data_IF_455176458027
#
_entry.id   IF_455176458027
#
_cell.length_a   1.000
_cell.length_b   1.000
_cell.length_c   1.000
_cell.angle_alpha   90.00
_cell.angle_beta   90.00
_cell.angle_gamma   90.00
#
_symmetry.space_group_name_H-M   'P 1'
#
loop_
_entity.id
_entity.type
_entity.pdbx_description
1 polymer ?
#
# COMPACT_ATOMS: atom_id res chain seq x y z
N UNK A 1 19.68 6.27 -3.16
CA UNK A 1 19.70 4.72 -3.20
C UNK A 1 20.50 3.58 -3.82
N UNK A 2 20.64 2.50 -3.51
CA UNK A 2 21.75 1.91 -3.54
C UNK A 2 20.88 0.96 -4.95
N UNK A 3 21.41 1.21 -6.46
CA UNK A 3 20.52 0.26 -7.61
C UNK A 3 20.46 -1.08 -7.49
N UNK A 4 20.92 -1.90 -6.41
CA UNK A 4 21.12 -3.30 -6.30
C UNK A 4 21.04 -4.03 -4.64
N UNK A 5 20.26 -4.52 -4.53
CA UNK A 5 20.54 -5.40 -3.10
C UNK A 5 21.21 -6.66 -2.63
N UNK A 6 21.53 -6.88 -2.20
CA UNK A 6 21.73 -8.47 -2.08
C UNK A 6 20.77 -9.19 -1.24
N UNK A 7 20.72 -10.59 -2.07
CA UNK A 7 19.83 -11.52 -1.80
C UNK A 7 18.97 -11.19 0.10
N UNK A 8 20.11 -12.01 0.49
CA UNK A 8 19.75 -12.29 1.90
C UNK A 8 19.02 -10.77 2.69
N UNK A 9 19.71 -9.80 1.85
CA UNK A 9 19.12 -8.70 2.56
C UNK A 9 17.38 -9.20 2.66
N UNK A 10 17.25 -9.01 0.95
CA UNK A 10 15.60 -9.15 0.44
C UNK A 10 14.66 -10.14 1.53
N UNK A 11 15.06 -11.36 1.69
CA UNK A 11 15.05 -12.20 2.17
C UNK A 11 14.38 -12.11 3.72
N UNK A 12 15.70 -11.20 4.60
CA UNK A 12 15.50 -10.38 5.83
C UNK A 12 14.16 -9.77 6.09
N UNK A 13 14.24 -8.72 4.74
CA UNK A 13 13.27 -7.39 5.18
C UNK A 13 11.98 -7.91 5.14
N UNK A 14 11.41 -8.95 3.76
CA UNK A 14 10.02 -9.35 3.24
C UNK A 14 9.63 -10.52 4.80
N UNK A 15 10.53 -11.02 5.64
CA UNK A 15 10.68 -11.61 6.93
C UNK A 15 10.14 -11.06 8.03
N UNK A 16 10.78 -9.75 8.31
CA UNK A 16 10.77 -9.07 9.28
C UNK A 16 9.13 -8.29 9.10
N UNK A 17 9.02 -8.16 7.71
CA UNK A 17 7.52 -7.28 7.22
C UNK A 17 6.29 -8.56 8.27
N UNK A 18 6.14 -9.91 7.64
CA UNK A 18 5.25 -10.63 7.96
C UNK A 18 5.70 -11.07 9.62
N UNK A 19 6.61 -10.89 9.91
CA UNK A 19 7.01 -11.08 11.47
C UNK A 19 6.44 -9.55 12.40
N UNK A 20 6.75 -8.82 11.61
CA UNK A 20 5.68 -7.18 12.62
C UNK A 20 4.43 -7.42 11.92
N UNK A 21 3.68 -7.42 10.69
CA UNK A 21 2.71 -7.82 10.45
C UNK A 21 1.81 -8.63 11.53
N UNK A 22 1.90 -10.19 11.61
CA UNK A 22 1.34 -10.98 13.23
C UNK A 22 1.75 -10.49 14.07
N UNK A 23 2.94 -9.70 14.83
CA UNK A 23 2.64 -9.09 15.72
C UNK A 23 1.17 -7.84 15.90
N UNK A 24 1.01 -6.98 14.89
CA UNK A 24 0.35 -6.18 14.53
C UNK A 24 -1.50 -7.03 14.98
N UNK A 25 -1.15 -8.25 13.63
CA UNK A 25 -2.71 -8.56 13.82
C UNK A 25 -3.07 -9.23 15.56
N UNK A 26 -2.09 -9.81 16.24
CA UNK A 26 -2.23 -10.48 17.30
C UNK A 26 -2.23 -9.85 18.31
N UNK A 27 -2.18 -8.71 18.13
CA UNK A 27 -2.33 -7.34 19.29
C UNK A 27 -3.58 -6.77 19.90
N UNK A 28 -3.70 -6.65 21.04
CA UNK A 28 -4.63 -6.12 21.97
C UNK A 28 -4.34 -4.51 22.06
N UNK A 29 -5.33 -3.88 22.69
CA UNK A 29 -5.23 -2.62 22.70
C UNK A 29 -3.85 -1.90 23.66
N UNK A 30 -3.82 -2.57 24.30
CA UNK A 30 -2.45 -2.26 25.48
C UNK A 30 -1.21 -2.22 24.64
N UNK A 31 -1.03 -3.11 23.43
CA UNK A 31 -0.30 -3.22 23.07
C UNK A 31 0.07 -2.88 21.39
N UNK A 32 -1.16 -2.49 20.76
CA UNK A 32 -1.19 -2.56 19.55
C UNK A 32 -0.85 -1.11 18.95
N UNK A 33 -0.61 0.12 19.63
CA UNK A 33 0.00 0.93 19.42
C UNK A 33 2.03 0.65 19.10
N UNK A 34 2.26 0.26 19.76
CA UNK A 34 3.57 0.07 19.84
C UNK A 34 4.20 -1.05 18.95
N UNK A 35 3.01 -2.17 18.62
CA UNK A 35 3.64 -2.86 17.76
C UNK A 35 2.87 -2.03 16.10
N UNK A 36 1.97 -1.35 15.86
CA UNK A 36 2.04 -0.20 14.97
C UNK A 36 2.82 0.00 14.63
N UNK A 37 3.63 0.80 15.49
CA UNK A 37 4.63 1.97 15.34
C UNK A 37 5.61 0.87 14.76
N UNK A 38 6.17 0.00 15.02
CA UNK A 38 7.24 -0.93 14.36
C UNK A 38 7.01 -1.83 13.67
N UNK A 39 5.31 -2.40 13.09
CA UNK A 39 5.58 -2.26 11.83
C UNK A 39 5.68 -0.94 11.07
N UNK A 40 4.76 -0.48 10.70
CA UNK A 40 4.81 0.89 10.65
C UNK A 40 6.55 1.50 10.02
N UNK A 41 7.14 1.66 10.97
CA UNK A 41 8.59 1.96 10.66
C UNK A 41 9.58 0.78 10.07
N UNK A 42 9.34 -0.35 9.94
CA UNK A 42 9.83 -1.16 9.48
C UNK A 42 9.71 -0.68 7.48
N UNK A 43 7.93 -0.70 7.39
CA UNK A 43 7.78 -0.30 5.92
C UNK A 43 8.05 1.24 5.85
N UNK A 44 8.20 2.03 6.06
CA UNK A 44 9.00 3.45 5.59
C UNK A 44 10.16 4.00 6.05
N UNK A 45 11.02 2.84 6.95
CA UNK A 45 12.21 2.96 6.74
C UNK A 45 13.59 1.58 6.72
N UNK A 46 12.79 0.38 6.41
CA UNK A 46 14.22 -0.61 6.07
C UNK A 46 14.04 0.30 4.29
N UNK A 47 15.00 -0.06 3.82
CA UNK A 47 15.48 0.17 2.64
C UNK A 47 14.88 -0.32 1.47
N UNK A 48 14.03 -1.64 1.85
CA UNK A 48 13.91 -2.72 0.67
C UNK A 48 12.17 -1.96 0.60
N UNK A 49 11.43 -2.29 2.08
CA UNK A 49 10.39 -2.12 2.05
C UNK A 49 9.86 -0.96 1.95
N UNK A 50 10.66 0.34 1.97
CA UNK A 50 10.19 1.68 1.26
C UNK A 50 10.11 1.34 0.45
N UNK A 51 10.59 1.11 -0.56
CA UNK A 51 10.47 0.98 -2.26
C UNK A 51 9.47 0.48 -2.12
N UNK A 52 8.60 -0.50 -1.38
CA UNK A 52 7.60 -1.09 -2.14
C UNK A 52 6.50 -0.12 -1.34
N UNK A 53 6.45 0.43 -0.38
CA UNK A 53 5.44 1.09 0.76
C UNK A 53 5.25 2.44 0.21
N UNK A 54 6.39 2.84 -0.57
CA UNK A 54 6.47 4.43 -1.21
C UNK A 54 5.52 4.39 -2.61
N UNK A 55 5.32 3.58 -2.83
CA UNK A 55 4.01 3.46 -4.31
C UNK A 55 2.83 3.44 -3.87
N UNK A 56 2.78 3.12 -2.39
CA UNK A 56 1.02 3.13 -1.59
C UNK A 56 0.73 4.65 -1.14
N UNK A 57 1.93 5.21 -0.89
CA UNK A 57 1.86 6.92 -0.42
C UNK A 57 1.46 8.10 -1.57
N UNK A 58 1.59 8.43 -2.82
CA UNK A 58 1.59 9.08 -3.86
C UNK A 58 0.13 9.55 -4.38
N UNK A 59 -0.92 9.03 -3.76
CA UNK A 59 -2.17 9.39 -4.19
C UNK A 59 -2.90 9.85 -2.81
N UNK A 60 -2.72 10.98 -2.31
CA UNK A 60 -4.19 11.13 -1.38
C UNK A 60 -5.54 11.42 -1.89
N UNK A 61 -5.90 11.33 -2.84
CA UNK A 61 -7.29 11.57 -3.91
C UNK A 61 -7.98 10.21 -3.01
N UNK A 62 -7.42 9.27 -3.32
CA UNK A 62 -7.85 8.20 -2.91
C UNK A 62 -8.58 8.05 -1.50
N UNK A 63 -7.56 8.32 -0.82
CA UNK A 63 -8.58 8.37 0.66
C UNK A 63 -9.09 9.64 0.91
N UNK A 64 -9.09 10.93 0.45
CA UNK A 64 -10.25 11.62 0.62
C UNK A 64 -11.91 11.55 -0.12
N UNK A 65 -11.36 10.92 -1.68
CA UNK A 65 -12.87 10.16 -1.81
C UNK A 65 -13.12 9.30 -0.72
N UNK A 66 -12.78 8.43 -0.26
CA UNK A 66 -13.30 7.61 0.42
C UNK A 66 -13.63 7.83 1.73
N UNK A 67 -13.30 8.64 2.11
CA UNK A 67 -13.06 9.30 3.46
C UNK A 67 -14.49 10.96 3.47
N UNK A 68 -14.63 11.09 2.52
CA UNK A 68 -16.00 11.82 2.47
C UNK A 68 -17.03 10.79 1.45
N UNK A 69 -17.14 9.45 0.67
CA UNK A 69 -18.11 8.83 0.60
C UNK A 69 -18.34 8.22 1.80
N UNK A 70 -17.58 7.86 2.91
CA UNK A 70 -17.97 7.17 4.35
C UNK A 70 -18.41 8.28 5.34
N UNK A 71 -18.77 9.43 4.92
CA UNK A 71 -19.22 10.73 5.81
C UNK A 71 -18.35 10.70 7.13
N UNK A 72 -16.62 10.23 7.35
CA UNK A 72 -16.16 10.18 8.60
C UNK A 72 -15.90 11.48 9.10
N UNK A 73 -16.33 12.94 8.30
CA UNK A 73 -16.43 14.22 8.74
C UNK A 73 -17.59 14.38 9.19
N UNK A 74 -18.91 13.92 9.12
CA UNK A 74 -20.50 14.26 9.57
C UNK A 74 -21.49 13.70 10.54
N UNK A 75 -21.75 14.30 11.46
CA UNK A 75 -22.67 13.61 12.93
C UNK A 75 -23.65 13.66 11.45
N UNK A 76 -24.11 12.02 11.98
CA UNK A 76 -25.02 11.37 11.96
C UNK A 76 -25.02 9.95 12.56
N UNK A 77 -25.88 9.97 13.70
CA UNK A 77 -25.95 8.55 14.44
C UNK A 77 -26.19 6.82 12.94
N UNK A 78 -25.26 6.46 12.96
CA UNK A 78 -25.53 5.45 12.11
C UNK A 78 -25.76 4.60 13.08
N UNK A 79 -27.64 3.87 13.26
CA UNK A 79 -28.20 2.88 12.52
C UNK A 79 -27.30 1.52 12.17
N UNK A 80 -26.43 0.40 12.43
CA UNK A 80 -26.80 -0.98 12.27
C UNK A 80 -26.47 -1.36 11.06
N UNK A 81 -25.85 -1.01 10.06
CA UNK A 81 -25.45 -1.84 8.45
C UNK A 81 -25.01 -1.34 7.73
N UNK A 82 -24.44 -0.34 7.62
CA UNK A 82 -23.51 0.40 6.39
C UNK A 82 -22.07 -0.48 6.25
N UNK A 83 -21.85 -1.07 5.03
CA UNK A 83 -21.22 -2.06 4.58
C UNK A 83 -19.93 -1.17 4.12
N UNK A 84 -18.93 -1.06 5.06
CA UNK A 84 -17.16 -0.61 4.24
C UNK A 84 -17.25 -0.90 2.94
N UNK A 85 -17.19 -0.10 2.22
CA UNK A 85 -16.68 -0.79 1.16
C UNK A 85 -15.46 0.13 0.12
N UNK A 86 -14.35 -0.94 0.33
CA UNK A 86 -13.14 -1.17 -0.35
C UNK A 86 -13.24 -1.01 -1.69
N UNK A 87 -12.22 0.26 -1.90
CA UNK A 87 -12.01 -0.19 -4.08
C UNK A 87 -12.20 -1.67 -4.54
N UNK A 88 -12.64 -1.39 -5.91
CA UNK A 88 -12.28 -2.90 -6.49
C UNK A 88 -11.35 -3.21 -7.39
N UNK A 89 -10.39 -1.85 -7.40
CA UNK A 89 -9.19 -1.56 -8.05
C UNK A 89 -8.32 -1.87 -6.94
N UNK A 90 -7.24 -3.07 -7.65
CA UNK A 90 -6.29 -3.60 -5.92
C UNK A 90 -5.22 -2.63 -5.56
N UNK A 91 -5.02 -1.15 -6.56
CA UNK A 91 -3.71 -0.14 -6.30
C UNK A 91 -4.40 0.65 -5.56
N UNK A 92 -5.45 0.97 -5.94
CA UNK A 92 -6.60 2.10 -5.24
C UNK A 92 -6.99 1.53 -3.71
N UNK A 93 -7.31 0.37 -3.30
CA UNK A 93 -7.32 -0.70 -2.18
C UNK A 93 -6.10 -0.70 -1.45
N UNK A 94 -4.95 -0.96 -1.98
CA UNK A 94 -3.85 -1.01 -1.39
C UNK A 94 -2.94 -0.01 -0.89
N UNK A 95 -3.43 1.18 -1.52
CA UNK A 95 -3.17 3.04 -1.06
C UNK A 95 -3.77 3.13 0.15
N UNK A 96 -5.05 2.96 -0.26
CA UNK A 96 -6.28 3.42 0.86
C UNK A 96 -5.43 2.69 2.20
N UNK A 97 -5.77 1.46 2.25
CA UNK A 97 -5.45 0.54 3.35
C UNK A 97 -4.47 1.08 3.89
N UNK A 98 -3.52 1.29 3.38
CA UNK A 98 -1.97 1.74 3.96
C UNK A 98 -1.89 2.74 4.61
N UNK A 99 -2.45 4.21 3.79
CA UNK A 99 -3.07 5.30 4.12
C UNK A 99 -3.30 5.37 5.76
N UNK A 100 -4.43 4.38 5.63
CA UNK A 100 -5.20 4.51 7.11
C UNK A 100 -4.41 4.12 7.75
N UNK A 101 -3.36 3.24 7.75
CA UNK A 101 -2.99 2.55 9.17
C UNK A 101 -1.79 3.58 9.25
N UNK A 102 -1.24 4.44 8.32
CA UNK A 102 0.00 5.46 8.51
C UNK A 102 -0.66 6.68 9.59
N UNK A 103 -2.46 7.22 9.33
CA UNK A 103 -2.89 8.02 9.88
C UNK A 103 -2.85 7.59 11.04
N UNK A 104 -3.46 6.63 11.55
CA UNK A 104 -3.87 5.84 12.57
C UNK A 104 -2.29 5.94 13.52
N UNK A 105 -1.59 5.62 12.90
CA UNK A 105 -0.04 5.09 13.68
C UNK A 105 0.34 6.37 13.57
N UNK A 106 0.37 7.88 13.39
CA UNK A 106 0.70 9.47 13.21
C UNK A 106 0.07 9.97 14.33
N UNK A 107 -1.13 9.10 14.87
CA UNK A 107 -2.21 9.75 15.78
C UNK A 107 -3.30 11.23 14.89
N UNK A 108 -2.94 11.20 13.80
CA UNK A 108 -3.75 11.82 12.86
C UNK A 108 -5.34 11.49 12.88
N UNK A 109 -5.69 10.03 13.18
CA UNK A 109 -6.77 9.42 13.23
C UNK A 109 -6.86 8.63 14.64
N UNK A 110 -7.76 8.23 15.02
CA UNK A 110 -7.93 7.08 16.24
C UNK A 110 -8.52 5.74 15.86
N UNK A 111 -8.40 5.11 16.69
CA UNK A 111 -9.25 3.52 15.79
C UNK A 111 -10.44 3.69 15.96
N UNK A 112 -10.85 4.32 16.91
CA UNK A 112 -12.30 4.32 17.52
C UNK A 112 -12.91 5.67 16.63
N UNK A 113 -11.95 6.18 16.10
CA UNK A 113 -12.58 7.64 15.14
C UNK A 113 -13.00 6.64 13.80
N UNK A 114 -12.21 5.56 13.37
CA UNK A 114 -12.48 5.20 12.19
C UNK A 114 -14.09 4.23 12.23
N UNK A 115 -14.50 3.53 13.45
CA UNK A 115 -15.79 2.96 13.91
C UNK A 115 -16.36 3.10 14.61
N UNK A 116 -17.34 4.83 14.22
CA UNK A 116 -17.93 5.65 14.98
C UNK A 116 -19.17 5.36 15.98
N UNK A 117 -19.03 4.09 16.14
CA UNK A 117 -19.87 3.34 17.18
C UNK A 117 -19.73 3.01 18.30
N UNK A 118 -19.40 4.33 19.14
CA UNK A 118 -18.38 4.60 20.52
C UNK A 118 -18.77 3.64 21.33
N UNK A 119 -20.53 3.89 21.74
CA UNK A 119 -21.15 3.04 22.71
C UNK A 119 -21.43 1.77 23.12
N UNK A 120 -20.75 0.95 22.34
CA UNK A 120 -20.92 -0.47 22.49
C UNK A 120 -19.19 -1.40 22.29
N UNK A 121 -18.82 -0.78 21.61
CA UNK A 121 -17.54 -1.22 21.60
C UNK A 121 -15.85 -1.45 22.56
N UNK A 122 -15.56 -2.81 23.11
CA UNK A 122 -14.57 -2.29 23.79
C UNK A 122 -13.61 -1.64 23.06
N UNK A 123 -12.10 -1.59 23.80
CA UNK A 123 -10.81 -0.75 23.64
C UNK A 123 -10.59 -2.70 22.38
N UNK A 124 -10.39 -3.38 22.95
CA UNK A 124 -9.95 -4.58 22.31
C UNK A 124 -10.62 -5.57 20.74
N UNK A 125 -12.23 -4.83 21.07
CA UNK A 125 -12.99 -5.14 20.00
C UNK A 125 -12.36 -4.06 18.68
N UNK A 126 -12.00 -2.68 19.07
CA UNK A 126 -11.84 -1.56 18.73
C UNK A 126 -10.70 -1.93 17.68
N UNK A 127 -9.57 -2.57 18.28
CA UNK A 127 -8.13 -3.01 17.42
C UNK A 127 -8.59 -4.36 16.87
N UNK A 128 -9.32 -5.02 17.09
CA UNK A 128 -9.97 -6.61 16.62
C UNK A 128 -10.45 -6.43 15.49
N UNK A 129 -11.19 -5.08 15.22
CA UNK A 129 -12.18 -4.65 14.41
C UNK A 129 -11.09 -4.02 12.79
N UNK A 130 -10.60 -3.05 13.60
CA UNK A 130 -9.38 -2.38 12.78
C UNK A 130 -8.22 -3.38 12.20
N UNK A 131 -7.90 -4.46 12.87
CA UNK A 131 -6.87 -5.37 12.23
C UNK A 131 -7.72 -6.18 11.10
N UNK A 132 -8.97 -6.68 11.26
CA UNK A 132 -9.97 -7.35 10.53
C UNK A 132 -10.20 -6.64 9.33
N UNK A 133 -10.39 -5.28 9.51
CA UNK A 133 -11.27 -4.64 7.98
C UNK A 133 -9.70 -4.17 7.28
N UNK A 134 -8.72 -3.37 8.04
CA UNK A 134 -7.85 -2.95 7.58
C UNK A 134 -6.63 -3.51 7.14
N UNK A 135 -5.67 -3.73 8.56
CA UNK A 135 -4.36 -4.46 8.41
C UNK A 135 -4.64 -5.81 7.44
N UNK A 136 -4.95 -6.36 8.50
CA UNK A 136 -5.04 -8.12 7.41
C UNK A 136 -5.69 -8.21 6.16
N UNK A 137 -6.54 -7.14 5.54
CA UNK A 137 -6.40 -7.27 3.82
C UNK A 137 -4.90 -6.23 3.06
N UNK A 138 -4.37 -5.60 3.99
CA UNK A 138 -3.36 -4.96 3.43
C UNK A 138 -2.12 -5.77 3.21
N UNK A 139 -1.98 -6.80 4.58
CA UNK A 139 -0.86 -6.97 5.07
C UNK A 139 -0.93 -8.45 3.98
N UNK A 140 -2.07 -8.89 3.74
CA UNK A 140 -2.46 -10.17 2.93
C UNK A 140 -1.82 -9.58 1.37
N UNK A 141 -2.53 -8.41 0.87
CA UNK A 141 -2.28 -7.89 -0.87
C UNK A 141 -1.01 -7.81 -1.11
N UNK A 142 0.10 -6.68 0.07
CA UNK A 142 1.54 -6.50 0.42
C UNK A 142 2.03 -8.25 0.04
N UNK A 143 1.90 -9.02 0.92
CA UNK A 143 2.40 -10.23 1.08
C UNK A 143 2.39 -11.26 -0.47
N UNK A 144 1.36 -10.75 -0.50
CA UNK A 144 1.17 -11.07 -2.23
C UNK A 144 2.25 -10.53 -3.55
N UNK A 145 2.75 -9.53 -3.59
CA UNK A 145 3.20 -9.31 -4.16
C UNK A 145 4.66 -9.31 -3.66
N UNK A 146 5.34 -9.30 -2.50
CA UNK A 146 6.11 -10.23 -2.08
C UNK A 146 6.68 -11.64 -2.41
N UNK A 147 5.62 -12.53 -2.45
CA UNK A 147 5.85 -13.79 -2.96
C UNK A 147 5.82 -13.45 -4.73
N UNK A 148 5.40 -13.01 -5.30
CA UNK A 148 5.92 -12.62 -6.84
C UNK A 148 6.90 -12.37 -7.05
N UNK A 149 7.68 -11.63 -6.05
CA UNK A 149 9.04 -10.54 -6.26
C UNK A 149 10.25 -11.65 -5.79
N UNK A 150 9.31 -12.81 -4.65
CA UNK A 150 10.80 -13.74 -4.59
C UNK A 150 10.54 -15.13 -5.47
N UNK A 151 9.17 -15.50 -6.46
CA UNK A 151 8.98 -15.88 -7.36
C UNK A 151 10.26 -15.59 -8.38
N UNK A 152 9.89 -14.42 -9.00
CA UNK A 152 10.63 -13.49 -10.00
C UNK A 152 11.94 -13.50 -9.64
N UNK A 153 12.59 -13.61 -8.20
CA UNK A 153 14.28 -14.11 -7.89
C UNK A 153 14.62 -15.51 -8.04
N UNK A 154 13.79 -16.29 -7.87
CA UNK A 154 14.11 -17.79 -7.89
C UNK A 154 13.86 -17.96 -9.59
N UNK A 155 13.18 -17.79 -10.65
CA UNK A 155 13.28 -18.05 -11.36
C UNK A 155 13.99 -17.37 -12.34
N UNK A 156 14.25 -15.38 -12.05
CA UNK A 156 14.68 -15.05 -13.50
C UNK A 156 16.15 -14.01 -13.21
N UNK A 157 16.49 -14.79 -11.50
CA UNK A 157 17.71 -14.23 -10.99
C UNK A 157 18.32 -15.36 -9.73
N UNK A 158 17.92 -16.42 -10.43
CA UNK A 158 18.18 -17.73 -9.50
C UNK A 158 19.87 -17.97 -8.99
N UNK A 159 20.55 -17.11 -9.84
CA UNK A 159 21.91 -17.19 -9.42
C UNK A 159 22.70 -15.93 -8.96
N UNK A 160 21.91 -14.96 -9.04
CA UNK A 160 22.41 -13.69 -8.94
C UNK A 160 22.46 -13.56 -7.43
N UNK A 161 23.57 -13.12 -6.78
CA UNK A 161 23.18 -12.87 -5.04
C UNK A 161 22.76 -10.82 -5.26
N UNK A 162 23.18 -10.16 -6.24
CA UNK A 162 22.51 -8.78 -6.18
C UNK A 162 20.93 -8.51 -6.84
N UNK A 163 20.07 -8.17 -6.59
CA UNK A 163 18.74 -7.75 -6.69
C UNK A 163 18.54 -6.64 -7.34
N UNK A 164 18.31 -6.04 -8.43
CA UNK A 164 18.18 -4.98 -9.38
C UNK A 164 16.40 -4.38 -8.35
N UNK A 165 17.05 -2.74 -8.23
CA UNK A 165 15.69 -2.05 -6.94
C UNK A 165 14.60 -1.99 -8.16
N UNK A 166 14.60 -2.57 -9.67
CA UNK A 166 13.57 -2.77 -10.43
C UNK A 166 12.48 -3.45 -10.04
N UNK A 167 12.74 -4.70 -9.50
CA UNK A 167 12.26 -5.92 -9.12
C UNK A 167 11.07 -5.40 -8.42
N UNK A 168 11.51 -4.23 -7.18
CA UNK A 168 10.36 -4.06 -6.21
C UNK A 168 9.15 -3.05 -6.32
N UNK A 169 9.36 -2.87 -7.79
CA UNK A 169 7.93 -1.83 -8.31
C UNK A 169 6.95 -3.00 -8.90
N UNK A 170 5.77 -2.55 -7.70
CA UNK A 170 4.78 -3.76 -7.85
C UNK A 170 3.48 -2.68 -8.76
N UNK A 171 3.29 -1.82 -8.64
CA UNK A 171 2.81 -0.83 -9.07
C UNK A 171 3.12 -0.31 -10.77
N UNK A 172 3.71 -0.97 -11.51
CA UNK A 172 4.45 -0.67 -12.74
C UNK A 172 3.36 0.39 -13.50
N UNK A 173 3.37 1.41 -13.61
CA UNK A 173 2.75 2.61 -14.48
C UNK A 173 4.11 2.29 -15.72
N UNK A 174 3.38 1.73 -16.75
CA UNK A 174 3.90 1.62 -17.90
C UNK A 174 3.68 3.17 -18.70
N UNK A 175 3.17 4.05 -18.70
CA UNK A 175 2.76 5.15 -19.15
C UNK A 175 3.95 6.00 -18.86
N UNK A 176 4.07 6.55 -20.43
CA UNK A 176 5.81 6.69 -21.01
C UNK A 176 5.21 8.53 -21.42
N UNK A 177 5.61 9.36 -20.66
CA UNK A 177 5.45 10.80 -21.26
C UNK A 177 6.74 11.33 -22.62
N UNK A 178 6.46 10.37 -23.82
CA UNK A 178 7.49 11.33 -24.63
C UNK A 178 7.33 12.95 -25.30
N UNK A 179 8.47 13.29 -24.79
CA UNK A 179 8.48 14.96 -24.79
C UNK A 179 9.60 15.14 -26.22
N UNK A 180 8.61 15.62 -27.18
CA UNK A 180 9.67 15.91 -28.73
C UNK A 180 8.75 15.26 -29.81
N UNK A 181 9.62 15.51 -30.94
CA UNK A 181 8.97 14.81 -32.30
C UNK A 181 8.59 13.42 -32.02
N UNK A 182 7.94 12.52 -31.79
CA UNK A 182 7.54 11.31 -32.38
C UNK A 182 7.94 10.69 -34.01
N UNK A 183 9.04 10.18 -34.04
CA UNK A 183 9.17 9.27 -35.66
C UNK A 183 9.51 8.13 -35.61
N UNK A 184 8.18 7.41 -35.94
CA UNK A 184 8.13 6.02 -35.90
C UNK A 184 8.83 5.53 -37.33
N UNK A 185 9.23 4.33 -37.79
CA UNK A 185 9.63 3.47 -38.53
C UNK A 185 9.36 1.84 -38.87
N UNK A 186 8.58 1.27 -39.51
CA UNK A 186 8.67 0.05 -39.25
C UNK A 186 7.19 -0.06 -38.59
N UNK A 187 7.11 -0.99 -38.14
CA UNK A 187 6.20 -1.62 -37.18
C UNK A 187 5.78 -1.23 -36.03
N UNK A 188 5.55 0.13 -35.83
CA UNK A 188 5.42 0.91 -34.13
C UNK A 188 4.14 0.31 -33.69
N UNK A 189 3.61 -0.13 -32.96
CA UNK A 189 2.46 -0.62 -32.53
C UNK A 189 1.87 0.50 -31.07
N UNK A 190 1.24 1.30 -31.36
CA UNK A 190 0.61 1.61 -30.18
C UNK A 190 -0.34 1.66 -29.51
N UNK A 191 -0.21 1.02 -28.00
CA UNK A 191 -1.05 0.62 -27.28
C UNK A 191 -2.84 1.48 -27.04
N UNK A 192 -3.70 0.96 -26.79
CA UNK A 192 -5.06 1.18 -26.44
C UNK A 192 -5.31 2.06 -25.62
N UNK A 193 -5.90 3.50 -25.51
CA UNK A 193 -5.85 4.59 -24.83
C UNK A 193 -4.71 6.17 -24.49
N UNK A 194 -3.80 5.39 -25.13
CA UNK A 194 -2.61 6.67 -25.84
C UNK A 194 -3.12 7.77 -26.55
N UNK A 195 -2.70 9.16 -26.05
CA UNK A 195 -3.13 10.08 -26.76
C UNK A 195 -1.95 11.09 -27.18
N UNK A 196 -2.11 11.30 -28.76
CA UNK A 196 -1.09 12.10 -29.46
C UNK A 196 -1.88 13.28 -29.32
N UNK A 197 -1.34 14.70 -29.11
CA UNK A 197 -1.44 16.10 -29.05
C UNK A 197 -0.85 16.64 -29.58
N UNK A 198 -0.95 16.92 -31.05
CA UNK A 198 -0.27 18.08 -31.90
C UNK A 198 -0.10 19.17 -31.36
N UNK A 199 1.08 19.53 -30.70
CA UNK A 199 1.72 20.99 -30.32
C UNK A 199 2.20 21.45 -31.30
N UNK A 200 0.73 22.37 -31.83
CA UNK A 200 1.77 23.70 -32.46
C UNK A 200 2.74 24.54 -32.14
N UNK A 201 3.95 24.47 -32.64
CA UNK A 201 5.04 25.39 -32.59
C UNK A 201 4.63 26.88 -33.09
N UNK A 202 4.44 27.68 -32.41
CA UNK A 202 4.11 28.87 -32.46
C UNK A 202 5.17 29.95 -33.07
#
# INVERSE_FOLDING_TARGET
MPEKFDRKRVELSFRRFSDFADDVLSSEYSTFDAYLNIFVNHCENDEIMSIICNQLKHDSTILDDWESRNNLAGIIHRVSGIKLTLPTDEKQRDILLYQICLKVNKGETDIFSVYFDFNSCSPDEAVHNFNTDFVKPMVRSIGYKLEEIEYDIETDLKDERYIPITVFYVYQDYSTNITGDVNTKGDAAIGEGANIEKKSII
#
